data_IF_624439434112
#
_entry.id   IF_624439434112
#
_cell.length_a   1.000
_cell.length_b   1.000
_cell.length_c   1.000
_cell.angle_alpha   90.00
_cell.angle_beta   90.00
_cell.angle_gamma   90.00
#
_symmetry.space_group_name_H-M   'P 1'
#
loop_
_entity.id
_entity.type
_entity.pdbx_description
1 polymer ?
#
# COMPACT_ATOMS: atom_id res chain seq x y z
N UNK A 1 6.57 22.84 -12.53
CA UNK A 1 7.42 23.01 -11.60
C UNK A 1 8.81 22.55 -11.43
N UNK A 2 10.04 23.28 -11.30
CA UNK A 2 11.63 22.38 -11.75
C UNK A 2 10.92 21.79 -10.01
N UNK A 3 11.50 20.36 -10.91
CA UNK A 3 11.98 19.53 -9.77
C UNK A 3 13.14 19.98 -8.88
N UNK A 4 12.91 20.46 -7.33
CA UNK A 4 13.85 20.89 -6.49
C UNK A 4 14.43 19.79 -5.55
N UNK A 5 14.71 19.09 -6.48
CA UNK A 5 15.20 17.37 -5.85
C UNK A 5 16.69 17.73 -5.31
N UNK A 6 16.99 17.68 -4.11
CA UNK A 6 18.56 17.65 -3.62
C UNK A 6 19.05 16.42 -3.48
N UNK A 7 20.14 15.80 -4.14
CA UNK A 7 20.81 14.84 -3.72
C UNK A 7 21.86 14.83 -2.37
N UNK A 8 22.16 14.34 -1.38
CA UNK A 8 22.92 14.18 -0.59
C UNK A 8 23.45 13.10 -0.16
N UNK A 9 24.76 12.73 -0.15
CA UNK A 9 25.46 11.63 0.07
C UNK A 9 24.98 11.39 1.58
N UNK A 10 24.93 9.87 1.61
CA UNK A 10 24.98 8.89 2.94
C UNK A 10 25.85 9.29 4.01
N UNK A 11 27.06 9.45 3.72
CA UNK A 11 27.83 9.77 4.85
C UNK A 11 27.76 11.88 5.13
N UNK A 12 27.20 12.27 4.48
CA UNK A 12 26.88 13.95 5.02
C UNK A 12 25.79 13.67 5.68
N UNK A 13 24.82 13.19 5.17
CA UNK A 13 23.19 13.07 5.30
C UNK A 13 23.41 13.30 7.29
N UNK A 14 23.52 12.95 8.03
CA UNK A 14 23.30 13.28 9.70
C UNK A 14 23.84 14.73 9.87
N UNK A 15 24.84 15.37 9.02
CA UNK A 15 25.02 16.25 9.13
C UNK A 15 24.26 17.32 8.61
N UNK A 16 23.58 17.19 7.81
CA UNK A 16 22.74 18.02 6.65
C UNK A 16 21.32 18.24 7.81
N UNK A 17 20.61 17.20 7.98
CA UNK A 17 19.43 17.31 8.54
C UNK A 17 19.40 18.76 9.36
N UNK A 18 20.11 19.06 10.12
CA UNK A 18 20.23 20.15 11.45
C UNK A 18 19.52 21.60 10.34
N UNK A 19 19.93 21.37 8.78
CA UNK A 19 19.58 22.45 7.88
C UNK A 19 18.32 22.35 7.33
N UNK A 20 17.86 21.12 7.37
CA UNK A 20 16.51 20.83 6.41
C UNK A 20 15.84 21.83 6.45
N UNK A 21 14.98 22.08 7.82
CA UNK A 21 13.88 22.55 8.07
C UNK A 21 14.37 24.33 7.74
N UNK A 22 15.45 25.05 8.04
CA UNK A 22 15.94 26.03 7.98
C UNK A 22 16.25 26.42 5.89
N UNK A 23 15.77 24.94 5.06
CA UNK A 23 16.17 24.99 3.88
C UNK A 23 14.19 25.19 3.16
N UNK A 24 13.88 24.66 4.04
CA UNK A 24 12.38 24.61 3.28
C UNK A 24 11.76 23.54 2.95
N UNK A 25 12.79 22.45 3.55
CA UNK A 25 12.95 20.94 3.35
C UNK A 25 11.69 19.91 3.84
N UNK A 26 10.53 19.18 3.32
CA UNK A 26 9.32 18.97 3.70
C UNK A 26 9.23 17.31 3.61
N UNK A 27 10.06 17.00 2.40
CA UNK A 27 10.28 15.51 2.63
C UNK A 27 12.12 15.42 2.24
N UNK A 28 11.77 14.06 2.40
CA UNK A 28 13.29 13.37 2.86
C UNK A 28 13.17 11.30 2.00
N UNK A 29 13.74 11.29 1.39
CA UNK A 29 13.41 9.72 0.84
C UNK A 29 15.28 8.96 0.83
N UNK A 30 15.05 8.10 1.42
CA UNK A 30 16.22 7.26 1.62
C UNK A 30 16.57 5.92 0.96
N UNK A 31 17.27 5.71 -0.43
CA UNK A 31 17.02 4.33 -0.73
C UNK A 31 18.73 3.74 -0.96
N UNK A 32 19.60 4.26 -0.28
CA UNK A 32 20.57 3.46 0.30
C UNK A 32 20.61 2.28 0.62
N UNK A 33 21.30 1.05 -0.21
CA UNK A 33 21.09 -0.53 0.38
C UNK A 33 22.25 -0.29 1.45
N UNK A 34 23.13 0.29 1.26
CA UNK A 34 24.18 0.04 2.83
C UNK A 34 23.65 0.72 4.33
N UNK A 35 22.56 1.61 3.66
CA UNK A 35 22.70 2.51 4.96
C UNK A 35 20.85 1.65 5.45
N UNK A 36 20.27 1.21 4.23
CA UNK A 36 19.08 0.27 4.89
C UNK A 36 19.14 -0.69 5.48
N UNK A 37 20.63 -1.32 5.47
CA UNK A 37 21.00 -2.37 5.67
C UNK A 37 21.80 -2.09 7.47
N UNK A 38 22.08 -0.53 7.54
CA UNK A 38 23.01 -0.36 9.12
C UNK A 38 21.59 0.60 9.66
N UNK A 39 21.65 -0.35 11.23
CA UNK A 39 21.06 -0.22 12.02
C UNK A 39 21.47 1.03 12.62
N UNK A 40 22.18 1.17 13.35
CA UNK A 40 23.27 2.23 13.90
C UNK A 40 23.11 3.67 13.15
N UNK A 41 23.22 3.24 11.93
CA UNK A 41 22.82 4.85 11.16
C UNK A 41 21.34 4.51 11.02
N UNK A 42 20.49 3.84 11.03
CA UNK A 42 18.84 4.10 11.13
C UNK A 42 19.00 5.03 12.23
N UNK A 43 19.41 4.43 13.17
CA UNK A 43 18.80 5.01 14.34
C UNK A 43 19.26 6.46 14.81
N UNK A 44 20.36 6.40 14.13
CA UNK A 44 21.06 8.36 14.55
C UNK A 44 20.56 8.99 13.30
N UNK A 45 19.84 8.57 12.41
CA UNK A 45 18.78 9.43 11.08
C UNK A 45 17.38 9.75 11.68
N UNK A 46 16.70 8.62 12.42
CA UNK A 46 15.97 9.10 13.31
C UNK A 46 15.79 9.88 14.52
N UNK A 47 17.14 9.65 15.20
CA UNK A 47 17.01 10.78 16.38
C UNK A 47 17.30 11.80 15.89
N UNK A 48 18.35 12.20 14.35
CA UNK A 48 18.77 13.52 14.18
C UNK A 48 17.16 14.50 13.90
N UNK A 49 16.52 13.76 13.36
CA UNK A 49 15.24 14.13 12.17
C UNK A 49 14.23 14.56 13.86
N UNK A 50 13.93 13.62 14.51
CA UNK A 50 12.97 14.13 15.69
C UNK A 50 13.40 15.39 16.74
N UNK A 51 14.78 15.35 16.21
CA UNK A 51 15.36 16.63 17.08
C UNK A 51 15.35 18.18 16.37
N UNK A 52 15.39 18.08 15.37
CA UNK A 52 15.65 18.95 14.62
C UNK A 52 14.76 19.64 13.46
N UNK A 53 13.57 18.32 12.66
CA UNK A 53 12.95 18.12 11.92
C UNK A 53 11.66 17.38 11.97
N UNK A 54 10.87 17.90 13.08
CA UNK A 54 9.78 16.81 13.65
C UNK A 54 8.55 16.48 12.56
N UNK A 55 8.70 17.75 12.04
CA UNK A 55 7.43 17.64 10.98
C UNK A 55 8.01 16.66 9.60
N UNK A 56 9.25 16.71 9.61
CA UNK A 56 9.73 16.13 7.99
C UNK A 56 9.30 14.86 7.90
N UNK A 57 8.42 14.85 6.70
CA UNK A 57 8.28 13.68 6.06
C UNK A 57 9.28 12.42 5.89
N UNK A 58 9.42 11.27 6.20
CA UNK A 58 10.62 10.47 5.79
C UNK A 58 10.10 9.48 5.17
N UNK A 59 10.46 9.15 3.80
CA UNK A 59 10.95 7.41 3.12
C UNK A 59 12.03 7.37 3.15
N UNK A 60 11.65 5.99 4.07
CA UNK A 60 12.69 4.67 4.49
C UNK A 60 12.90 3.47 3.68
N UNK A 61 13.56 2.82 2.95
CA UNK A 61 14.00 1.78 2.42
C UNK A 61 14.44 0.98 3.54
N UNK A 62 14.06 0.51 3.89
CA UNK A 62 15.02 -0.46 5.40
C UNK A 62 15.03 -2.52 4.82
N UNK A 63 16.00 -2.94 5.19
CA UNK A 63 16.31 -4.32 4.36
C UNK A 63 15.16 -5.39 6.07
N UNK A 64 14.63 -6.17 5.70
CA UNK A 64 13.58 -6.48 6.67
C UNK A 64 14.52 -7.47 7.68
N UNK A 65 15.48 -7.45 7.50
CA UNK A 65 16.32 -8.16 8.79
C UNK A 65 17.27 -6.77 9.79
N UNK A 66 17.24 -5.90 9.15
CA UNK A 66 17.64 -4.71 10.06
C UNK A 66 16.29 -4.20 10.72
N UNK A 67 15.34 -4.49 11.21
CA UNK A 67 14.16 -3.87 11.31
C UNK A 67 13.66 -4.97 12.80
N UNK A 68 13.90 -3.97 14.02
CA UNK A 68 13.59 -4.60 15.45
C UNK A 68 13.01 -3.87 16.08
N UNK A 69 12.82 -4.17 17.24
CA UNK A 69 11.64 -3.59 18.52
C UNK A 69 12.25 -1.91 18.29
N UNK A 70 13.51 -1.76 18.57
CA UNK A 70 14.14 -1.00 18.55
C UNK A 70 14.57 0.21 17.69
N UNK A 71 14.40 -0.26 16.85
CA UNK A 71 14.56 0.87 15.38
C UNK A 71 13.07 1.14 14.92
N UNK A 72 11.87 0.13 15.05
CA UNK A 72 10.78 0.26 14.53
C UNK A 72 9.95 1.05 16.12
N UNK A 73 10.20 1.60 17.39
CA UNK A 73 10.06 2.47 18.16
C UNK A 73 10.61 3.47 17.96
N UNK A 74 11.93 3.64 17.06
CA UNK A 74 12.11 5.00 16.83
C UNK A 74 11.89 5.73 16.02
N UNK A 75 11.36 4.71 15.27
CA UNK A 75 10.73 5.60 13.75
C UNK A 75 9.34 5.95 14.16
N UNK A 76 8.08 5.15 14.92
CA UNK A 76 7.12 5.56 15.50
C UNK A 76 6.34 7.23 15.89
N UNK A 77 8.13 7.46 16.79
CA UNK A 77 7.80 8.88 17.22
C UNK A 77 7.76 10.23 15.65
N UNK A 78 7.90 9.62 14.15
CA UNK A 78 8.21 10.72 13.20
C UNK A 78 7.26 10.28 12.20
N UNK A 79 6.63 11.23 11.67
CA UNK A 79 6.05 11.26 10.34
C UNK A 79 7.18 10.56 9.24
N UNK A 80 6.69 9.36 8.82
CA UNK A 80 7.75 8.14 8.32
C UNK A 80 7.00 7.01 7.48
N UNK A 81 7.12 7.12 6.32
CA UNK A 81 6.91 5.60 5.80
C UNK A 81 7.82 4.83 5.62
N UNK A 82 7.60 3.53 5.67
CA UNK A 82 8.99 2.38 6.03
C UNK A 82 8.75 1.30 4.49
N UNK A 83 9.81 1.08 3.17
CA UNK A 83 9.59 0.27 2.58
C UNK A 83 10.38 -0.58 2.55
N UNK A 84 9.60 -2.04 2.51
CA UNK A 84 10.29 -3.00 2.64
C UNK A 84 10.65 -4.20 1.44
N UNK A 85 12.11 -4.25 0.84
CA UNK A 85 12.37 -5.20 0.02
C UNK A 85 11.65 -6.68 0.40
N UNK A 86 10.45 -6.98 -0.66
CA UNK A 86 10.00 -7.90 -0.41
C UNK A 86 10.63 -8.84 -1.35
N UNK A 87 11.86 -9.59 -1.31
CA UNK A 87 12.89 -10.15 -1.86
C UNK A 87 12.63 -11.51 -1.74
N UNK A 88 13.19 -12.59 -2.16
CA UNK A 88 13.41 -14.53 -2.22
C UNK A 88 15.18 -14.24 -2.03
N UNK A 89 14.90 -15.38 -2.06
CA UNK A 89 17.03 -15.98 -1.72
C UNK A 89 16.65 -17.06 -2.93
N UNK A 90 17.23 -16.85 -3.92
CA UNK A 90 17.33 -17.95 -4.73
C UNK A 90 17.97 -19.24 -4.31
N UNK A 91 17.50 -20.43 -4.25
CA UNK A 91 18.05 -22.15 -3.69
C UNK A 91 17.29 -22.80 -4.66
N UNK A 92 18.25 -24.24 -5.85
CA UNK A 92 18.00 -25.17 -6.36
C UNK A 92 17.05 -25.11 -7.80
N UNK A 93 16.94 -23.63 -7.98
CA UNK A 93 16.13 -23.00 -9.31
C UNK A 93 14.90 -22.48 -8.39
N UNK A 94 14.80 -22.18 -7.38
CA UNK A 94 13.40 -21.97 -6.73
C UNK A 94 13.70 -20.41 -5.66
N UNK A 95 12.68 -19.27 -5.91
CA UNK A 95 12.72 -18.17 -5.47
C UNK A 95 11.79 -18.37 -4.34
N UNK A 96 13.13 -18.64 -2.97
CA UNK A 96 12.28 -18.92 -1.34
C UNK A 96 12.19 -17.89 -1.07
N UNK A 97 10.90 -16.91 -0.57
CA UNK A 97 10.92 -15.84 0.40
C UNK A 97 10.37 -16.35 1.97
N UNK A 98 11.22 -15.52 2.80
CA UNK A 98 10.91 -15.98 4.08
C UNK A 98 9.64 -15.34 4.65
N UNK A 99 8.70 -16.02 4.78
CA UNK A 99 7.40 -15.92 5.11
C UNK A 99 7.65 -15.47 6.98
N UNK A 100 8.37 -16.15 7.69
CA UNK A 100 8.12 -15.87 9.09
C UNK A 100 9.22 -14.54 9.73
N UNK A 101 9.83 -13.69 8.73
CA UNK A 101 10.70 -12.57 8.73
C UNK A 101 9.54 -11.85 8.28
N UNK A 102 8.83 -11.84 7.59
CA UNK A 102 8.44 -10.84 6.64
C UNK A 102 7.06 -10.95 7.74
N UNK A 103 6.56 -11.60 8.12
CA UNK A 103 5.36 -11.78 8.86
C UNK A 103 5.69 -11.26 10.37
N UNK A 104 6.81 -11.47 10.81
CA UNK A 104 7.18 -10.82 11.90
C UNK A 104 7.45 -9.35 12.20
N UNK A 105 8.24 -9.04 10.98
CA UNK A 105 8.42 -7.16 10.50
C UNK A 105 7.26 -6.94 10.47
N UNK A 106 6.17 -7.13 9.63
CA UNK A 106 4.98 -6.42 9.89
C UNK A 106 4.02 -6.32 10.79
N UNK A 107 3.98 -7.53 11.71
CA UNK A 107 3.34 -7.43 13.13
C UNK A 107 3.96 -6.11 13.77
N UNK A 108 5.72 -6.13 13.70
CA UNK A 108 5.91 -4.90 14.96
C UNK A 108 6.04 -3.71 14.14
N UNK A 109 5.46 -3.55 12.71
CA UNK A 109 4.86 -2.04 11.93
C UNK A 109 3.78 -1.87 12.39
N UNK A 110 2.62 -3.06 12.60
CA UNK A 110 1.31 -3.00 12.92
C UNK A 110 0.91 -2.22 13.78
N UNK A 111 1.62 -2.83 14.88
CA UNK A 111 1.65 -2.80 16.55
C UNK A 111 2.01 -1.30 16.64
N UNK A 112 3.22 -0.93 15.96
CA UNK A 112 3.29 0.47 16.55
C UNK A 112 3.05 1.60 15.66
N UNK A 113 1.87 1.05 14.76
CA UNK A 113 1.56 2.23 14.06
C UNK A 113 1.50 2.85 12.82
N UNK A 114 2.78 2.51 12.48
CA UNK A 114 3.57 2.93 11.35
C UNK A 114 2.92 1.99 9.74
N UNK A 115 2.81 3.44 9.28
CA UNK A 115 2.99 3.42 7.60
C UNK A 115 3.96 2.59 7.00
N UNK A 116 3.80 1.42 6.37
CA UNK A 116 4.69 0.37 5.52
C UNK A 116 4.14 -0.02 4.55
N UNK A 117 5.38 0.01 3.09
CA UNK A 117 4.78 -0.89 2.43
C UNK A 117 6.08 -2.29 2.39
N UNK A 118 5.41 -2.79 0.80
CA UNK A 118 6.41 -3.37 0.00
C UNK A 118 6.85 -3.20 -1.17
N UNK A 119 8.11 -3.20 -1.60
CA UNK A 119 8.61 -2.87 -2.79
C UNK A 119 9.16 -4.38 -3.39
N UNK A 120 7.78 -4.79 -4.36
CA UNK A 120 7.97 -5.93 -5.08
C UNK A 120 7.79 -5.99 -6.08
N UNK A 121 9.19 -6.76 -6.72
CA UNK A 121 9.46 -7.24 -8.63
C UNK A 121 8.72 -8.23 -9.33
N UNK A 122 8.41 -8.34 -10.36
CA UNK A 122 8.73 -9.73 -11.13
C UNK A 122 9.49 -9.64 -12.23
N UNK A 123 9.77 -10.70 -12.40
CA UNK A 123 11.01 -11.35 -13.41
C UNK A 123 12.40 -10.52 -13.20
N UNK A 124 12.60 -10.54 -12.41
CA UNK A 124 13.90 -9.99 -11.94
C UNK A 124 15.12 -10.49 -10.96
N UNK A 125 14.69 -11.65 -10.66
CA UNK A 125 15.41 -12.40 -9.77
C UNK A 125 15.72 -13.88 -10.05
N UNK A 126 16.82 -14.87 -10.26
CA UNK A 126 16.61 -15.97 -10.74
C UNK A 126 15.85 -16.89 -9.73
N UNK A 127 15.17 -17.99 -10.21
CA UNK A 127 14.54 -18.49 -9.93
C UNK A 127 13.13 -18.27 -9.54
N UNK A 128 12.65 -17.06 -10.19
CA UNK A 128 11.05 -16.25 -10.18
C UNK A 128 10.32 -17.00 -11.34
N UNK A 129 9.15 -17.07 -10.93
CA UNK A 129 8.05 -17.65 -11.86
C UNK A 129 6.87 -17.05 -11.71
N UNK A 130 5.94 -17.29 -12.64
CA UNK A 130 4.90 -16.84 -12.53
C UNK A 130 3.93 -16.98 -10.74
N UNK A 131 3.77 -18.15 -11.16
CA UNK A 131 3.40 -18.74 -9.43
C UNK A 131 4.05 -18.15 -7.73
N UNK A 132 5.26 -17.78 -8.19
CA UNK A 132 5.88 -17.01 -6.69
C UNK A 132 5.59 -15.64 -6.89
N UNK A 133 5.18 -15.23 -8.36
CA UNK A 133 5.21 -13.83 -8.04
C UNK A 133 3.78 -13.90 -7.29
N UNK A 134 2.56 -14.27 -7.73
CA UNK A 134 1.62 -14.66 -7.44
C UNK A 134 1.44 -14.77 -5.79
N UNK A 135 2.06 -16.11 -5.29
CA UNK A 135 2.75 -16.42 -3.96
C UNK A 135 3.16 -15.32 -3.10
N UNK A 136 3.68 -14.52 -3.57
CA UNK A 136 4.14 -13.46 -2.61
C UNK A 136 3.48 -12.42 -2.45
N UNK A 137 2.49 -11.80 -3.85
CA UNK A 137 1.87 -10.64 -3.62
C UNK A 137 0.74 -11.52 -2.45
N UNK A 138 0.12 -12.44 -2.74
CA UNK A 138 -0.96 -13.00 -1.74
C UNK A 138 -0.56 -13.10 -0.48
N UNK A 139 0.91 -13.71 -0.33
CA UNK A 139 1.28 -13.27 1.22
C UNK A 139 1.32 -11.94 1.74
N UNK A 140 2.15 -11.02 0.95
CA UNK A 140 2.00 -9.74 1.10
C UNK A 140 1.08 -8.49 1.88
N UNK A 141 -0.13 -9.13 0.83
CA UNK A 141 -1.41 -8.32 1.23
C UNK A 141 -2.30 -8.96 2.64
N UNK A 142 -1.94 -9.64 2.45
CA UNK A 142 -2.80 -10.53 4.06
C UNK A 142 -1.59 -10.23 5.68
N UNK A 143 -0.52 -9.21 5.08
CA UNK A 143 0.55 -8.40 6.25
C UNK A 143 -0.42 -7.30 6.70
N UNK A 144 -1.07 -6.78 5.91
CA UNK A 144 -1.95 -5.40 6.04
C UNK A 144 -0.52 -3.74 5.55
N UNK A 145 -0.25 -4.18 4.66
CA UNK A 145 0.59 -2.76 3.91
C UNK A 145 -0.08 -1.80 3.78
N UNK A 146 0.34 -1.00 3.95
CA UNK A 146 -0.46 0.15 3.23
C UNK A 146 -0.45 0.83 1.76
N UNK A 147 0.85 -0.19 1.09
CA UNK A 147 1.03 -0.14 -0.30
C UNK A 147 1.41 -1.56 -0.68
N UNK A 148 1.44 -1.59 -1.42
CA UNK A 148 2.47 -2.20 -2.77
C UNK A 148 2.98 -1.95 -3.70
N UNK A 149 4.50 -1.33 -3.72
CA UNK A 149 5.17 -0.95 -4.66
C UNK A 149 6.10 -1.29 -5.96
N UNK A 150 5.94 -1.33 -7.01
CA UNK A 150 6.38 -2.00 -8.26
C UNK A 150 7.23 -1.35 -9.45
N UNK A 151 9.10 -1.20 -8.60
CA UNK A 151 10.00 -0.94 -8.76
C UNK A 151 10.13 -0.73 -10.66
N UNK A 152 9.48 -0.97 -10.96
CA UNK A 152 9.12 -1.31 -13.02
C UNK A 152 8.62 -0.64 -13.49
N UNK A 153 7.35 0.31 -12.79
CA UNK A 153 6.79 1.10 -12.88
C UNK A 153 7.28 2.71 -12.63
N UNK A 154 8.48 2.67 -12.04
CA UNK A 154 9.09 3.77 -11.40
C UNK A 154 9.66 3.97 -12.98
N UNK A 155 9.84 5.45 -13.72
CA UNK A 155 10.56 6.01 -14.14
C UNK A 155 11.73 6.19 -14.43
N UNK A 156 12.65 5.77 -15.22
CA UNK A 156 14.24 5.65 -15.16
C UNK A 156 14.65 7.40 -14.66
N UNK A 157 13.18 8.34 -14.93
CA UNK A 157 13.91 9.71 -14.28
C UNK A 157 14.03 10.01 -13.03
N UNK A 158 13.15 9.45 -11.93
CA UNK A 158 13.93 9.20 -10.87
C UNK A 158 14.76 9.20 -9.78
N UNK A 159 15.34 7.96 -10.66
CA UNK A 159 16.87 7.70 -9.30
C UNK A 159 16.10 7.18 -8.05
N UNK A 160 14.66 7.00 -7.99
CA UNK A 160 14.57 6.07 -6.83
C UNK A 160 14.33 4.64 -6.83
N UNK A 161 14.93 4.43 -7.65
CA UNK A 161 15.24 2.59 -7.37
C UNK A 161 16.85 1.84 -7.91
N UNK A 162 17.27 1.65 -6.58
CA UNK A 162 18.04 0.66 -6.78
C UNK A 162 17.89 -0.58 -7.65
N UNK A 163 16.82 -0.77 -7.82
CA UNK A 163 16.25 -1.92 -8.17
C UNK A 163 15.78 -2.12 -9.95
N UNK A 164 16.39 -1.20 -10.90
CA UNK A 164 15.61 -1.33 -12.13
C UNK A 164 16.34 -2.50 -13.17
N UNK A 165 16.17 -3.73 -12.34
CA UNK A 165 16.41 -4.88 -13.66
C UNK A 165 15.03 -4.71 -14.15
N UNK A 166 15.02 -4.44 -15.53
CA UNK A 166 14.09 -5.30 -16.52
C UNK A 166 14.11 -6.89 -16.39
N UNK A 167 12.11 -6.51 -16.13
CA UNK A 167 12.18 -7.96 -16.42
C UNK A 167 12.64 -9.13 -17.49
N UNK A 168 12.69 -10.11 -17.06
CA UNK A 168 13.66 -10.93 -18.22
C UNK A 168 12.62 -12.67 -18.60
N UNK A 169 12.49 -12.73 -19.89
CA UNK A 169 12.20 -13.98 -19.81
C UNK A 169 13.00 -14.82 -19.59
N UNK A 170 12.92 -15.95 -18.72
CA UNK A 170 13.47 -17.20 -18.70
C UNK A 170 12.63 -18.44 -18.78
N UNK A 171 13.52 -19.70 -18.94
CA UNK A 171 12.79 -20.87 -19.26
C UNK A 171 11.30 -21.20 -18.31
N UNK A 172 11.24 -20.82 -17.23
CA UNK A 172 9.99 -21.01 -16.45
C UNK A 172 9.17 -19.55 -16.12
N UNK A 173 9.60 -19.09 -16.28
CA UNK A 173 8.80 -17.90 -16.38
C UNK A 173 9.03 -16.65 -17.91
N UNK A 174 7.37 -16.96 -18.82
CA UNK A 174 7.38 -16.75 -20.23
C UNK A 174 7.16 -15.36 -20.85
N UNK A 175 7.39 -14.39 -21.64
CA UNK A 175 6.82 -13.81 -21.88
C UNK A 175 5.56 -13.06 -21.57
N UNK A 176 4.77 -14.09 -21.45
CA UNK A 176 3.24 -13.54 -21.31
C UNK A 176 2.85 -13.86 -20.20
N UNK A 177 3.44 -14.65 -19.52
CA UNK A 177 3.43 -14.66 -18.01
C UNK A 177 4.06 -13.06 -17.44
N UNK A 178 4.84 -12.88 -18.02
CA UNK A 178 6.01 -11.53 -17.43
C UNK A 178 4.68 -10.50 -18.01
N UNK A 179 3.82 -10.09 -19.01
CA UNK A 179 2.55 -9.49 -19.30
C UNK A 179 1.58 -9.24 -17.77
N UNK A 180 1.03 -10.99 -17.83
CA UNK A 180 0.32 -11.40 -16.62
C UNK A 180 0.62 -10.45 -15.38
N UNK A 181 1.93 -10.83 -15.18
CA UNK A 181 2.16 -9.65 -13.88
C UNK A 181 2.36 -8.59 -13.89
N UNK A 182 2.48 -7.98 -15.05
CA UNK A 182 2.59 -6.59 -15.49
C UNK A 182 0.75 -5.96 -15.11
N UNK A 183 0.38 -6.27 -15.54
CA UNK A 183 -1.32 -6.19 -15.63
C UNK A 183 -1.50 -6.78 -14.27
N UNK A 184 -1.53 -7.53 -13.72
CA UNK A 184 -1.47 -7.74 -11.99
C UNK A 184 -1.01 -6.74 -11.15
N UNK A 185 0.13 -6.44 -11.31
CA UNK A 185 1.28 -5.40 -10.49
C UNK A 185 0.19 -3.85 -10.99
N UNK A 186 0.20 -3.57 -12.26
CA UNK A 186 -0.67 -2.28 -12.57
C UNK A 186 -2.63 -1.80 -11.50
N UNK A 187 -3.11 -3.30 -11.74
CA UNK A 187 -4.12 -3.50 -11.48
C UNK A 187 -4.16 -3.51 -9.44
N UNK A 188 -2.88 -3.69 -8.67
CA UNK A 188 -2.74 -3.80 -7.73
C UNK A 188 -2.14 -2.19 -7.07
N UNK A 189 -1.36 -1.79 -8.14
CA UNK A 189 -1.13 -0.19 -7.70
C UNK A 189 -2.58 0.67 -7.71
N UNK A 190 -3.10 0.23 -9.11
CA UNK A 190 -4.02 1.07 -8.97
C UNK A 190 -5.41 1.18 -7.52
N UNK A 191 -5.69 -0.33 -8.12
CA UNK A 191 -7.13 -0.53 -6.61
C UNK A 191 -6.63 -0.40 -5.37
N UNK A 192 -5.67 -0.77 -4.91
CA UNK A 192 -5.16 -0.88 -3.78
C UNK A 192 -4.15 0.06 -3.00
N UNK A 193 -2.90 0.20 -3.73
CA UNK A 193 -2.12 1.48 -3.37
C UNK A 193 -3.15 2.76 -3.71
N UNK A 194 -3.17 2.80 -4.95
CA UNK A 194 -3.67 4.57 -4.82
C UNK A 194 -5.18 4.95 -4.59
N UNK A 195 -5.73 3.65 -4.51
CA UNK A 195 -7.33 3.22 -3.83
C UNK A 195 -7.49 3.13 -2.76
N UNK A 196 -6.28 3.27 -1.50
CA UNK A 196 -5.69 3.16 -0.06
C UNK A 196 -6.81 2.28 0.45
N UNK A 197 -7.08 0.72 -0.48
CA UNK A 197 -7.06 -0.12 0.46
C UNK A 197 -7.46 -1.03 1.27
N UNK A 198 -6.62 -0.78 2.35
CA UNK A 198 -5.68 -1.47 3.15
C UNK A 198 -6.90 -1.75 4.18
N UNK A 199 -7.94 -1.04 4.76
CA UNK A 199 -8.81 -1.24 6.06
C UNK A 199 -9.45 -1.86 5.35
N UNK A 200 -10.27 -2.36 4.69
CA UNK A 200 -11.25 -3.44 4.05
C UNK A 200 -10.51 -4.96 3.38
N UNK A 201 -9.61 -4.37 2.45
CA UNK A 201 -9.37 -5.25 1.14
C UNK A 201 -9.54 -6.75 1.36
N UNK A 202 -9.07 -6.83 2.93
CA UNK A 202 -8.75 -8.63 3.11
C UNK A 202 -9.87 -8.91 3.65
N UNK A 203 -11.11 -7.78 3.67
CA UNK A 203 -12.46 -8.36 4.54
C UNK A 203 -12.96 -8.61 3.62
N UNK A 204 -13.15 -7.85 1.95
CA UNK A 204 -13.41 -8.14 1.06
C UNK A 204 -13.13 -9.03 -0.04
N UNK A 205 -11.91 -9.90 -0.05
CA UNK A 205 -11.45 -11.06 -0.89
C UNK A 205 -11.83 -12.21 0.15
N UNK A 206 -11.55 -12.24 1.79
CA UNK A 206 -12.12 -13.10 2.61
C UNK A 206 -13.64 -13.48 1.96
N UNK A 207 -15.07 -12.57 2.35
CA UNK A 207 -15.70 -12.20 1.95
C UNK A 207 -16.21 -13.82 0.38
N UNK A 208 -15.48 -12.63 -0.56
CA UNK A 208 -15.23 -13.47 -2.10
C UNK A 208 -15.08 -14.74 -2.24
N UNK A 209 -14.29 -15.52 -1.15
CA UNK A 209 -13.47 -16.42 -0.95
C UNK A 209 -12.02 -16.50 -2.50
N UNK A 210 -11.60 -15.19 -2.47
CA UNK A 210 -10.78 -15.33 -3.71
C UNK A 210 -9.10 -14.82 -3.37
N UNK A 211 -8.30 -15.16 -3.74
CA UNK A 211 -6.76 -15.00 -3.52
C UNK A 211 -6.52 -13.25 -4.23
N UNK A 212 -5.78 -12.62 -3.46
CA UNK A 212 -5.62 -11.17 -4.05
C UNK A 212 -4.95 -11.32 -5.03
N UNK A 213 -3.78 -12.22 -5.89
CA UNK A 213 -3.42 -12.14 -7.14
C UNK A 213 -4.70 -12.63 -8.51
N UNK A 214 -5.65 -13.69 -7.89
CA UNK A 214 -6.84 -13.70 -8.77
C UNK A 214 -7.38 -12.65 -8.85
N UNK A 215 -8.06 -12.06 -7.86
CA UNK A 215 -8.73 -11.14 -7.69
C UNK A 215 -7.74 -9.52 -8.40
N UNK A 216 -6.70 -9.13 -8.61
CA UNK A 216 -6.28 -8.57 -9.08
C UNK A 216 -6.05 -8.56 -10.74
N UNK A 217 -5.82 -10.41 -10.80
CA UNK A 217 -6.24 -10.62 -12.47
C UNK A 217 -7.20 -10.13 -13.38
N UNK A 218 -8.54 -10.19 -12.07
CA UNK A 218 -9.78 -10.12 -12.66
C UNK A 218 -9.83 -8.45 -12.66
N UNK A 219 -9.38 -7.61 -11.99
CA UNK A 219 -9.49 -6.33 -12.31
C UNK A 219 -8.69 -5.71 -13.27
N UNK A 220 -7.57 -6.38 -13.62
CA UNK A 220 -6.53 -6.24 -15.29
C UNK A 220 -7.42 -6.28 -15.74
N UNK A 221 -8.24 -7.50 -15.73
CA UNK A 221 -9.54 -7.52 -16.89
C UNK A 221 -10.52 -6.35 -17.37
N UNK A 222 -11.02 -5.99 -16.09
CA UNK A 222 -11.95 -5.06 -15.91
C UNK A 222 -11.25 -3.62 -16.28
N UNK A 223 -10.36 -3.55 -16.47
CA UNK A 223 -8.95 -1.82 -16.43
C UNK A 223 -9.01 -1.82 -17.82
N UNK A 224 -9.10 -3.24 -18.47
CA UNK A 224 -8.55 -3.00 -20.19
C UNK A 224 -9.90 -2.91 -20.62
N UNK A 225 -11.09 -2.95 -20.24
CA UNK A 225 -12.65 -3.35 -21.01
C UNK A 225 -12.77 -1.77 -20.69
N UNK A 226 -12.20 -1.14 -19.53
CA UNK A 226 -12.93 0.48 -19.18
C UNK A 226 -11.77 1.74 -19.25
N UNK A 227 -10.31 0.99 -20.53
CA UNK A 227 -9.56 2.37 -21.06
C UNK A 227 -8.81 3.12 -19.53
N UNK A 228 -8.53 1.83 -18.27
CA UNK A 228 -8.04 2.76 -17.56
C UNK A 228 -6.71 1.94 -16.75
N UNK A 229 -6.39 0.98 -17.93
CA UNK A 229 -4.73 -0.12 -17.71
C UNK A 229 -3.47 0.39 -18.26
N UNK A 230 -2.52 0.15 -17.66
CA UNK A 230 -1.16 0.22 -18.07
C UNK A 230 -1.22 0.11 -19.28
N UNK A 231 -1.76 0.01 -21.09
CA UNK A 231 -1.69 -0.13 -22.07
C UNK A 231 -2.41 1.16 -22.51
N UNK A 232 -2.93 1.87 -21.60
CA UNK A 232 -3.37 2.85 -21.72
C UNK A 232 -2.50 4.34 -21.39
N UNK A 233 -2.77 5.56 -21.42
CA UNK A 233 -2.12 6.58 -20.52
C UNK A 233 -3.18 6.80 -19.14
N UNK A 234 -2.81 6.03 -18.91
CA UNK A 234 -3.53 6.15 -17.48
C UNK A 234 -2.88 5.84 -16.50
N UNK A 235 -2.76 6.80 -15.58
CA UNK A 235 -1.52 7.19 -14.47
C UNK A 235 -2.24 6.98 -13.28
N UNK A 236 -1.98 6.23 -12.22
CA UNK A 236 -3.55 5.88 -11.01
C UNK A 236 -3.06 6.71 -10.13
N UNK A 237 -1.47 7.30 -9.91
CA UNK A 237 -1.57 8.59 -8.87
C UNK A 237 -1.87 9.75 -9.34
N UNK A 238 -2.01 9.93 -11.02
CA UNK A 238 -2.81 11.28 -11.41
C UNK A 238 -4.40 11.28 -11.12
N UNK A 239 -4.84 10.45 -10.81
CA UNK A 239 -6.30 9.90 -10.84
C UNK A 239 -6.65 11.02 -9.01
N UNK A 240 -7.46 11.40 -9.51
CA UNK A 240 -8.09 11.62 -7.95
C UNK A 240 -8.79 10.36 -6.93
N UNK A 241 -8.63 10.66 -6.06
CA UNK A 241 -9.10 9.16 -5.17
C UNK A 241 -11.03 8.83 -5.59
N UNK A 242 -11.39 10.49 -5.53
CA UNK A 242 -12.85 10.03 -5.91
C UNK A 242 -12.80 8.62 -7.32
N UNK A 243 -12.71 9.04 -8.22
CA UNK A 243 -12.68 8.11 -9.32
C UNK A 243 -12.13 6.72 -9.17
N UNK A 244 -10.39 6.60 -8.50
CA UNK A 244 -10.86 5.26 -8.21
C UNK A 244 -11.81 4.52 -7.45
N UNK A 245 -12.43 5.56 -6.83
CA UNK A 245 -13.28 4.71 -5.31
C UNK A 245 -14.40 4.13 -6.05
N UNK A 246 -14.97 5.01 -7.70
CA UNK A 246 -15.83 4.79 -8.43
C UNK A 246 -15.73 3.38 -8.92
N UNK A 247 -14.41 3.27 -9.65
CA UNK A 247 -13.68 2.01 -10.53
C UNK A 247 -14.00 0.53 -9.39
N UNK A 248 -13.24 0.96 -8.22
CA UNK A 248 -13.39 0.18 -6.97
C UNK A 248 -14.85 -0.81 -6.86
N UNK A 249 -15.90 0.77 -6.44
CA UNK A 249 -17.27 -0.10 -6.10
C UNK A 249 -17.68 -0.89 -7.16
N UNK A 250 -17.14 -0.41 -8.55
CA UNK A 250 -18.20 -1.10 -9.79
C UNK A 250 -17.22 -2.40 -10.18
N UNK A 251 -16.59 -2.30 -10.13
CA UNK A 251 -15.71 -4.09 -10.16
C UNK A 251 -16.43 -4.20 -8.64
N UNK A 252 -16.53 -4.07 -7.86
CA UNK A 252 -17.00 -4.69 -6.75
C UNK A 252 -18.55 -5.73 -6.73
N UNK A 253 -19.13 -3.94 -7.15
CA UNK A 253 -20.55 -4.78 -7.56
C UNK A 253 -20.66 -5.90 -8.19
N UNK A 254 -19.73 -5.76 -9.55
CA UNK A 254 -19.82 -7.32 -10.88
C UNK A 254 -18.98 -8.07 -9.97
N UNK A 255 -18.33 -8.18 -8.97
CA UNK A 255 -17.75 -9.53 -8.66
C UNK A 255 -18.72 -9.73 -7.59
N UNK A 256 -19.55 -9.12 -6.71
CA UNK A 256 -20.33 -9.74 -5.89
C UNK A 256 -21.60 -10.65 -6.19
N UNK A 257 -21.92 -9.68 -7.49
CA UNK A 257 -22.80 -10.42 -8.54
C UNK A 257 -22.26 -11.98 -9.10
N UNK A 258 -21.10 -11.59 -9.59
CA UNK A 258 -20.76 -12.94 -10.48
C UNK A 258 -20.55 -14.22 -9.18
N UNK A 259 -20.26 -13.65 -7.84
CA UNK A 259 -20.40 -15.01 -6.89
C UNK A 259 -21.54 -14.79 -6.19
N UNK A 260 -22.29 -14.40 -6.30
CA UNK A 260 -23.96 -14.38 -6.13
C UNK A 260 -24.07 -14.21 -4.68
N UNK A 261 -23.27 -13.17 -4.01
CA UNK A 261 -23.21 -12.53 -3.10
C UNK A 261 -23.91 -11.35 -2.85
N UNK A 262 -24.57 -10.63 -3.63
CA UNK A 262 -25.16 -9.15 -3.93
C UNK A 262 -26.12 -8.61 -2.39
N UNK A 263 -26.62 -9.51 -1.80
CA UNK A 263 -26.91 -9.22 -0.62
C UNK A 263 -25.80 -9.00 0.43
N UNK A 264 -24.81 -8.93 0.51
CA UNK A 264 -23.02 -8.43 1.39
C UNK A 264 -22.60 -6.79 0.92
N UNK A 265 -23.61 -6.78 -0.90
CA UNK A 265 -22.70 -5.85 -1.25
C UNK A 265 -23.04 -4.44 -0.52
N UNK A 266 -24.17 -4.39 -0.11
CA UNK A 266 -24.34 -3.13 0.74
C UNK A 266 -23.40 -2.95 1.88
N UNK A 267 -22.98 -4.02 2.93
CA UNK A 267 -21.87 -3.93 3.71
C UNK A 267 -20.79 -3.22 3.25
N UNK A 268 -20.04 -4.02 1.71
CA UNK A 268 -18.98 -3.94 1.06
C UNK A 268 -18.85 -2.27 0.98
N UNK A 269 -19.56 -1.57 0.05
CA UNK A 269 -20.26 -0.36 -0.21
C UNK A 269 -19.91 0.48 0.50
N UNK A 270 -20.48 0.52 1.92
CA UNK A 270 -20.46 1.27 2.94
C UNK A 270 -18.64 1.17 3.55
N UNK A 271 -18.14 0.21 3.75
CA UNK A 271 -17.11 0.39 4.04
C UNK A 271 -16.21 1.07 3.49
N UNK A 272 -16.32 0.82 2.06
CA UNK A 272 -15.50 1.16 1.31
C UNK A 272 -15.59 3.19 1.03
N UNK A 273 -16.59 3.24 1.08
CA UNK A 273 -17.14 5.17 1.33
C UNK A 273 -16.45 5.61 2.17
N UNK A 274 -16.91 4.98 3.77
CA UNK A 274 -16.61 5.45 4.86
C UNK A 274 -15.12 5.50 5.36
N UNK A 275 -13.95 4.56 4.31
CA UNK A 275 -12.44 4.51 4.19
C UNK A 275 -12.26 5.47 3.49
N UNK A 276 -12.84 5.54 2.23
CA UNK A 276 -12.56 6.32 1.21
C UNK A 276 -12.74 7.65 1.80
N UNK A 277 -13.53 8.41 2.19
CA UNK A 277 -14.00 9.51 3.12
C UNK A 277 -13.02 10.01 4.21
N UNK A 278 -12.56 9.01 4.76
CA UNK A 278 -11.68 8.97 5.48
C UNK A 278 -9.92 9.46 5.39
N UNK A 279 -9.95 8.93 3.99
CA UNK A 279 -8.35 8.90 3.69
C UNK A 279 -8.41 10.13 2.77
N UNK A 280 -9.65 10.95 2.67
CA UNK A 280 -9.33 11.63 1.33
C UNK A 280 -9.32 13.04 2.68
N UNK A 281 -9.96 13.01 3.54
CA UNK A 281 -9.86 13.85 4.41
C UNK A 281 -8.25 13.97 4.66
N UNK A 282 -7.77 12.70 4.95
CA UNK A 282 -6.06 12.84 5.79
C UNK A 282 -5.17 12.80 4.67
N UNK A 283 -5.57 12.58 3.27
CA UNK A 283 -4.34 13.11 2.38
C UNK A 283 -4.71 14.71 1.33
N UNK A 284 -5.77 14.83 1.25
CA UNK A 284 -6.46 15.88 0.30
C UNK A 284 -7.30 16.83 0.93
N UNK A 285 -7.04 16.68 2.34
CA UNK A 285 -8.14 17.83 3.51
C UNK A 285 -9.43 17.88 3.02
N UNK A 286 -10.00 17.09 2.29
CA UNK A 286 -11.46 17.21 1.53
C UNK A 286 -12.62 16.37 2.42
N UNK A 287 -13.72 17.29 3.29
CA UNK A 287 -14.44 16.84 3.87
C UNK A 287 -15.72 16.43 3.03
N UNK A 288 -16.89 15.53 3.31
CA UNK A 288 -17.34 15.10 2.90
C UNK A 288 -18.68 14.71 3.78
N UNK A 289 -19.75 14.52 2.97
CA UNK A 289 -21.32 13.71 3.87
C UNK A 289 -21.42 12.37 2.44
N UNK A 290 -21.28 11.40 3.02
CA UNK A 290 -21.77 10.31 2.88
C UNK A 290 -23.02 9.79 3.49
N UNK A 291 -23.52 8.84 2.43
CA UNK A 291 -24.60 7.88 3.04
C UNK A 291 -23.88 6.23 3.55
N UNK A 292 -24.37 5.63 4.38
CA UNK A 292 -24.71 4.05 4.66
C UNK A 292 -25.62 4.09 5.09
N UNK A 293 -25.88 2.54 4.86
CA UNK A 293 -26.87 2.25 4.96
C UNK A 293 -26.70 0.97 6.47
N UNK A 294 -25.60 1.02 7.26
CA UNK A 294 -25.29 0.79 8.60
C UNK A 294 -24.41 1.61 9.26
N UNK A 295 -25.05 1.97 10.92
CA UNK A 295 -24.35 2.74 11.63
C UNK A 295 -22.77 2.90 11.50
N UNK A 296 -21.97 4.45 11.18
CA UNK A 296 -20.56 4.15 11.37
C UNK A 296 -19.84 3.35 12.49
N UNK A 297 -20.34 3.49 13.66
CA UNK A 297 -19.47 2.67 14.61
C UNK A 297 -19.42 1.24 14.67
N UNK A 298 -20.78 0.09 13.94
CA UNK A 298 -20.59 -1.26 13.37
C UNK A 298 -19.75 -1.16 12.56
N UNK A 299 -19.67 -0.23 11.29
CA UNK A 299 -19.06 -0.04 10.19
C UNK A 299 -17.26 -0.02 10.40
N UNK A 300 -16.40 0.49 11.45
CA UNK A 300 -15.18 1.01 12.13
C UNK A 300 -14.70 0.13 12.89
N UNK A 301 -16.12 -0.94 13.51
CA UNK A 301 -15.44 -2.29 15.02
C UNK A 301 -14.92 -3.29 14.03
N UNK A 302 -14.33 -3.91 14.80
CA UNK A 302 -13.43 -5.50 14.73
C UNK A 302 -14.54 -5.92 14.08
N UNK A 303 -16.46 -5.83 14.21
CA UNK A 303 -16.77 -7.11 13.34
C UNK A 303 -16.93 -6.79 11.54
N UNK A 304 -16.98 -5.54 11.48
CA UNK A 304 -17.04 -5.68 10.09
C UNK A 304 -16.04 -5.96 9.11
N UNK A 305 -14.90 -7.08 10.10
CA UNK A 305 -13.86 -7.61 9.35
C UNK A 305 -14.21 -9.51 8.59
N UNK A 306 -15.32 -9.64 9.11
CA UNK A 306 -16.54 -10.31 8.64
C UNK A 306 -17.47 -10.19 7.85
N UNK A 307 -17.64 -9.90 6.83
CA UNK A 307 -18.43 -8.79 6.02
C UNK A 307 -19.75 -10.11 5.87
N UNK A 308 -19.52 -11.60 5.92
CA UNK A 308 -20.75 -12.21 5.98
C UNK A 308 -21.29 -12.21 7.40
N UNK A 309 -20.88 -12.56 8.52
CA UNK A 309 -21.18 -12.07 9.60
C UNK A 309 -22.27 -11.16 10.08
N UNK A 310 -21.29 -10.06 9.57
CA UNK A 310 -21.43 -8.58 10.02
C UNK A 310 -22.79 -8.38 9.59
N UNK A 311 -23.24 -8.72 8.07
CA UNK A 311 -24.46 -8.31 7.16
C UNK A 311 -25.84 -9.40 8.13
N UNK A 312 -25.26 -10.46 8.36
CA UNK A 312 -26.41 -11.28 8.80
C UNK A 312 -26.67 -10.81 10.82
N UNK A 313 -25.58 -9.83 10.76
CA UNK A 313 -25.81 -10.40 12.48
C UNK A 313 -25.78 -8.64 12.85
N UNK A 314 -26.03 -7.47 12.11
CA UNK A 314 -25.91 -6.27 12.52
C UNK A 314 -27.43 -5.34 11.79
N UNK A 315 -27.81 -4.66 12.48
CA UNK A 315 -29.34 -3.97 11.25
C UNK A 315 -29.04 -2.97 10.66
N UNK A 316 -29.56 -3.20 10.12
CA UNK A 316 -29.67 -1.89 8.97
C UNK A 316 -30.32 -0.54 9.41
N UNK A 317 -29.22 0.44 9.44
CA UNK A 317 -29.79 1.84 9.41
C UNK A 317 -29.12 2.44 8.92
N UNK A 318 -30.11 3.38 7.93
CA UNK A 318 -29.92 4.51 7.20
C UNK A 318 -28.88 5.57 7.39
N UNK A 319 -27.88 5.87 8.02
CA UNK A 319 -27.33 7.41 8.11
C UNK A 319 -27.12 8.05 7.52
N UNK A 320 -26.62 9.48 7.42
CA UNK A 320 -25.99 9.77 6.62
C UNK A 320 -24.74 10.77 7.76
N UNK A 321 -23.83 10.79 7.19
CA UNK A 321 -22.49 10.57 7.95
C UNK A 321 -21.29 11.86 7.39
N UNK A 322 -21.38 13.07 7.93
CA UNK A 322 -20.24 13.58 7.79
C UNK A 322 -19.03 13.68 8.15
N UNK A 323 -18.03 13.45 7.26
CA UNK A 323 -16.28 12.93 7.53
C UNK A 323 -15.83 14.20 7.25
N UNK A 324 -15.14 14.85 8.29
CA UNK A 324 -14.59 16.08 8.55
C UNK A 324 -12.79 16.07 9.57
N UNK A 325 -12.03 16.96 9.08
CA UNK A 325 -10.99 16.88 9.60
C UNK A 325 -10.77 17.39 11.23
N UNK A 326 -10.47 16.41 12.22
CA UNK A 326 -10.61 16.59 13.41
C UNK A 326 -9.16 17.04 13.56
N UNK A 327 -8.58 17.45 15.72
CA UNK A 327 -7.78 18.14 15.99
C UNK A 327 -6.30 17.05 15.60
N UNK A 328 -6.20 15.68 15.65
CA UNK A 328 -5.38 14.81 15.15
C UNK A 328 -5.49 14.30 14.18
N UNK A 329 -6.58 13.79 13.71
CA UNK A 329 -6.99 12.31 12.48
C UNK A 329 -8.04 13.45 12.42
N UNK A 330 -9.00 12.59 11.14
CA UNK A 330 -9.90 12.61 10.61
C UNK A 330 -11.05 12.13 11.55
N UNK A 331 -12.25 12.94 11.89
CA UNK A 331 -13.13 12.30 12.36
C UNK A 331 -14.79 12.34 11.72
N UNK A 332 -15.83 12.10 12.59
CA UNK A 332 -17.15 11.81 11.72
C UNK A 332 -18.36 11.50 12.69
N UNK A 333 -19.68 12.70 11.57
CA UNK A 333 -20.41 12.35 12.97
C UNK A 333 -21.70 12.27 12.37
N UNK A 334 -22.61 11.81 13.06
CA UNK A 334 -23.82 11.04 12.11
C UNK A 334 -24.53 12.71 12.32
N UNK A 335 -25.58 12.96 10.83
CA UNK A 335 -26.48 14.11 10.67
C UNK A 335 -27.68 14.02 11.22
#
# INVERSE_FOLDING_TARGET
>A
MEDNTIHIGTDSLLREIPSFAGRGITEFSLHDRKAASDRTFLLAVAAAVLRHCPELFISLEIDAKTLDQQLVRALGGLCCSVEIPLAGTEKGGALLFDKKLYSGRAALLNREGLVFGFLMGWGCQPGDTFRAFRDRLDFALTLYPNHINFPQFADEADGRSSASASPKPTGTYSSKDLDFSRGISFACRTFYTCGRAVPWFNSVTKALKVYPSAFFSDFDEWQQCNNCSFITDYVPEDAPHTEIEKMQLSFLSQKFEEKHKEHLFAAVKDLVQLNGAFSRVAQEGEESIIQTSYNPDDLLSPYSQDIARFADSTAMEMCRVKVFAGADSPDYKIL
#
